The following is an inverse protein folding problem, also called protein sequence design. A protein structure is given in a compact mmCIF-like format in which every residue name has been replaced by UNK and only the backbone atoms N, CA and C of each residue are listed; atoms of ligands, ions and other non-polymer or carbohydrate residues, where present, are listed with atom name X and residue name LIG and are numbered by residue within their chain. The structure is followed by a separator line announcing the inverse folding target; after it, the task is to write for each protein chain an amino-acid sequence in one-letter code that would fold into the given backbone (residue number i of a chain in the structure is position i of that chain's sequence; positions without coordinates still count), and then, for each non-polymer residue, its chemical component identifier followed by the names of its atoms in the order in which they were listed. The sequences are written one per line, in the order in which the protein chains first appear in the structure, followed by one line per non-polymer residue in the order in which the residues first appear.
data_IF_213819657919
#
_entry.id   IF_213819657919
#
_cell.length_a   1.000
_cell.length_b   1.000
_cell.length_c   1.000
_cell.angle_alpha   90.00
_cell.angle_beta   90.00
_cell.angle_gamma   90.00
#
_symmetry.space_group_name_H-M   'P 1'
#
loop_
_entity.id
_entity.type
_entity.pdbx_description
1 polymer ?
#
# COMPACT_ATOMS: atom_id res chain seq x y z
N UNK A 1 10.78 -14.53 43.93
CA UNK A 1 10.66 -15.81 42.39
C UNK A 1 9.87 -15.70 41.94
N UNK A 2 9.25 -14.69 40.35
CA UNK A 2 9.18 -15.29 39.04
C UNK A 2 7.85 -15.99 39.02
N UNK A 3 7.95 -15.59 38.02
CA UNK A 3 6.52 -15.46 36.59
C UNK A 3 5.16 -15.58 37.50
N UNK A 4 4.33 -14.71 36.21
CA UNK A 4 3.79 -14.76 35.19
C UNK A 4 2.69 -14.45 34.50
N UNK A 5 2.02 -14.15 33.66
CA UNK A 5 0.66 -13.68 33.20
C UNK A 5 -0.72 -13.52 33.45
N UNK A 6 -1.54 -12.69 32.75
CA UNK A 6 -1.58 -12.89 31.77
C UNK A 6 -2.34 -11.51 31.34
N UNK A 7 -3.12 -11.52 29.68
CA UNK A 7 -3.96 -10.99 29.24
C UNK A 7 -4.82 -9.54 29.77
N UNK A 8 -4.28 -8.11 28.66
CA UNK A 8 -4.82 -7.89 27.85
C UNK A 8 -6.42 -7.84 27.36
N UNK A 9 -6.88 -7.33 27.45
CA UNK A 9 -8.39 -7.28 27.27
C UNK A 9 -8.73 -6.55 25.77
N UNK A 10 -8.96 -7.72 24.97
CA UNK A 10 -10.24 -7.06 23.79
C UNK A 10 -11.69 -6.73 24.20
N UNK A 11 -11.58 -5.60 23.90
CA UNK A 11 -12.76 -5.62 23.02
C UNK A 11 -12.85 -3.66 22.48
N UNK A 12 -12.77 -3.43 21.61
CA UNK A 12 -14.11 -3.59 20.59
C UNK A 12 -15.65 -3.56 20.55
N UNK A 13 -15.61 -2.67 21.85
CA UNK A 13 -17.26 -2.03 22.04
C UNK A 13 -17.14 -0.52 22.96
N UNK A 14 -17.55 0.04 23.33
CA UNK A 14 -17.50 1.04 24.20
C UNK A 14 -17.83 0.47 25.72
N UNK A 15 -16.83 -0.20 26.15
CA UNK A 15 -16.92 -0.90 27.49
C UNK A 15 -17.23 0.04 28.55
N UNK A 16 -18.74 0.95 28.49
CA UNK A 16 -19.19 1.73 29.51
C UNK A 16 -19.01 0.44 30.64
N UNK A 17 -18.71 0.27 31.42
CA UNK A 17 -18.66 -1.12 32.45
C UNK A 17 -19.22 -0.06 33.89
N UNK A 18 -20.00 0.14 33.50
CA UNK A 18 -21.19 0.79 34.65
C UNK A 18 -22.93 0.42 34.73
N UNK A 19 -22.78 -0.65 35.19
CA UNK A 19 -23.94 -0.81 35.70
C UNK A 19 -24.74 -0.37 36.51
N UNK A 20 -25.43 0.65 36.65
CA UNK A 20 -26.72 1.44 36.98
C UNK A 20 -25.74 3.19 37.43
N UNK A 21 -26.12 3.86 36.25
CA UNK A 21 -26.57 5.42 36.44
C UNK A 21 -27.51 5.28 36.00
N UNK A 22 -28.74 6.51 36.67
CA UNK A 22 -30.00 7.03 36.20
C UNK A 22 -30.20 7.48 35.02
N UNK A 23 -31.01 7.20 34.15
CA UNK A 23 -31.22 7.14 32.62
C UNK A 23 -30.90 8.56 32.04
N UNK A 24 -30.96 9.73 33.04
CA UNK A 24 -31.54 10.93 32.67
C UNK A 24 -30.12 12.11 32.59
N UNK A 25 -28.85 11.61 33.60
CA UNK A 25 -27.49 12.00 33.44
C UNK A 25 -26.90 11.33 32.40
N UNK A 26 -26.96 10.35 32.25
CA UNK A 26 -26.08 9.22 31.17
C UNK A 26 -26.46 9.92 29.99
N UNK A 27 -27.44 9.95 29.24
CA UNK A 27 -27.98 10.54 28.23
C UNK A 27 -27.35 11.65 27.60
N UNK A 28 -27.16 13.17 28.54
CA UNK A 28 -26.70 14.36 28.12
C UNK A 28 -25.32 14.03 27.91
N UNK A 29 -24.41 13.55 28.70
CA UNK A 29 -23.11 13.45 28.48
C UNK A 29 -22.76 12.94 27.12
N UNK A 30 -23.34 11.24 27.56
CA UNK A 30 -23.56 10.51 26.60
C UNK A 30 -23.72 11.14 24.80
N UNK A 31 -24.61 11.93 24.78
CA UNK A 31 -25.29 12.78 23.77
C UNK A 31 -23.80 13.80 23.27
N UNK A 32 -23.09 14.17 24.22
CA UNK A 32 -22.09 15.24 24.14
C UNK A 32 -20.93 14.75 23.81
N UNK A 33 -20.56 13.19 24.05
CA UNK A 33 -19.68 12.61 24.02
C UNK A 33 -19.80 12.08 22.36
N UNK A 34 -21.30 11.27 21.95
CA UNK A 34 -21.67 11.01 20.29
C UNK A 34 -21.42 12.01 19.39
N UNK A 35 -21.74 13.11 19.64
CA UNK A 35 -21.58 14.28 18.64
C UNK A 35 -20.38 14.59 18.24
N UNK A 36 -18.98 14.49 19.03
CA UNK A 36 -18.00 14.12 18.73
C UNK A 36 -17.21 13.41 17.97
N UNK A 37 -18.44 12.20 17.96
CA UNK A 37 -17.83 11.10 17.30
C UNK A 37 -18.54 10.78 16.10
N UNK A 38 -19.16 11.54 15.50
CA UNK A 38 -19.64 11.74 13.91
C UNK A 38 -18.71 11.03 12.93
N UNK A 39 -19.24 9.57 12.62
CA UNK A 39 -18.43 8.96 11.64
C UNK A 39 -17.48 9.24 10.59
N UNK A 40 -16.19 9.51 10.74
CA UNK A 40 -14.86 9.81 10.00
C UNK A 40 -16.12 9.81 8.35
N UNK A 41 -16.26 11.27 7.97
CA UNK A 41 -16.55 11.70 6.88
C UNK A 41 -15.34 10.36 6.17
N UNK A 42 -15.95 9.16 4.90
CA UNK A 42 -15.54 8.77 3.76
C UNK A 42 -14.43 9.31 3.30
N UNK A 43 -12.89 9.59 3.52
CA UNK A 43 -11.79 9.92 2.54
C UNK A 43 -11.81 9.51 1.42
N UNK A 44 -12.23 10.46 0.06
CA UNK A 44 -12.09 10.19 -1.50
C UNK A 44 -11.02 10.61 -1.74
N UNK A 45 -10.43 10.23 -3.03
CA UNK A 45 -9.80 10.52 -3.90
C UNK A 45 -10.59 11.43 -5.22
N UNK A 46 -9.86 12.39 -5.24
CA UNK A 46 -10.44 13.51 -6.33
C UNK A 46 -9.77 13.45 -6.99
N UNK A 47 -10.48 14.07 -8.24
CA UNK A 47 -10.09 13.79 -10.07
C UNK A 47 -9.04 15.09 -10.64
N UNK A 48 -9.56 16.21 -9.67
CA UNK A 48 -9.18 17.60 -9.86
C UNK A 48 -8.33 18.33 -8.89
N UNK A 49 -8.91 18.81 -7.71
CA UNK A 49 -8.30 19.54 -7.28
C UNK A 49 -7.98 19.23 -5.82
N UNK A 50 -7.38 20.46 -5.06
CA UNK A 50 -6.40 20.51 -3.79
C UNK A 50 -6.97 19.92 -2.56
N UNK A 51 -6.38 18.63 -2.06
CA UNK A 51 -7.12 17.82 -1.18
C UNK A 51 -7.70 18.94 0.10
N UNK A 52 -9.04 18.67 0.98
CA UNK A 52 -9.90 18.99 1.23
C UNK A 52 -9.27 18.53 2.96
N UNK A 53 -8.75 19.36 3.92
CA UNK A 53 -8.93 19.10 5.58
C UNK A 53 -9.57 19.64 6.05
N UNK A 54 -9.92 18.56 7.19
CA UNK A 54 -10.12 20.06 8.29
C UNK A 54 -9.94 19.84 9.80
N UNK A 55 -9.71 21.08 10.52
CA UNK A 55 -8.83 21.11 11.65
C UNK A 55 -10.13 20.55 12.73
N UNK A 56 -10.45 19.62 13.21
CA UNK A 56 -11.36 19.64 14.21
C UNK A 56 -10.69 19.53 15.55
N UNK A 57 -10.87 20.27 16.59
CA UNK A 57 -10.61 20.46 17.80
C UNK A 57 -11.22 19.22 19.10
N UNK A 58 -10.51 18.68 19.96
CA UNK A 58 -10.03 17.32 20.30
C UNK A 58 -10.49 18.08 22.17
N UNK A 59 -10.83 16.77 22.99
CA UNK A 59 -10.61 17.43 24.42
C UNK A 59 -8.91 17.50 24.33
N UNK A 60 -8.84 18.39 25.83
CA UNK A 60 -7.69 19.14 25.59
C UNK A 60 -6.34 20.27 25.18
N UNK A 61 -7.73 20.92 24.39
CA UNK A 61 -7.13 21.88 23.24
C UNK A 61 -6.30 21.60 21.94
N UNK A 62 -6.45 20.34 21.68
CA UNK A 62 -5.32 19.94 20.51
C UNK A 62 -6.22 20.19 19.40
N UNK A 63 -5.99 20.15 17.85
CA UNK A 63 -6.73 19.89 16.94
C UNK A 63 -5.87 18.35 16.27
N UNK A 64 -7.13 17.71 15.62
CA UNK A 64 -7.00 16.80 14.56
C UNK A 64 -7.12 16.95 13.12
N UNK A 65 -6.18 16.76 12.24
CA UNK A 65 -6.52 17.03 10.92
C UNK A 65 -7.24 15.88 10.25
N UNK A 66 -8.72 16.02 10.36
CA UNK A 66 -9.64 14.99 9.30
C UNK A 66 -9.76 15.43 7.85
N UNK A 67 -8.99 14.71 7.34
CA UNK A 67 -9.00 14.28 5.86
C UNK A 67 -10.76 14.61 5.07
N UNK A 68 -11.12 15.03 4.38
CA UNK A 68 -12.33 14.71 3.60
C UNK A 68 -12.25 13.96 2.40
N UNK A 69 -10.82 15.05 1.50
CA UNK A 69 -10.29 14.19 -0.11
C UNK A 69 -9.23 14.63 -0.26
N UNK A 70 -8.07 13.39 -0.75
CA UNK A 70 -6.62 13.42 -0.73
C UNK A 70 -6.62 13.03 -1.69
N UNK A 71 -5.67 13.28 -2.80
CA UNK A 71 -5.14 13.32 -4.10
C UNK A 71 -3.51 12.53 -4.20
N UNK A 72 -2.57 12.64 -2.98
CA UNK A 72 -1.37 12.71 -2.67
C UNK A 72 -1.38 12.61 -1.74
N UNK A 73 -0.53 11.59 -1.55
CA UNK A 73 0.32 11.06 -0.41
C UNK A 73 1.94 10.83 -0.79
N UNK A 74 2.71 10.38 0.57
CA UNK A 74 3.80 10.30 0.43
C UNK A 74 3.95 8.48 0.81
N UNK A 75 4.92 8.11 -0.24
CA UNK A 75 4.70 6.32 -0.40
C UNK A 75 6.06 6.09 -0.51
N UNK A 76 6.80 5.13 0.43
CA UNK A 76 8.11 4.45 0.63
C UNK A 76 8.00 3.74 -0.34
N UNK A 77 9.49 3.22 -0.69
CA UNK A 77 10.35 2.18 -1.32
C UNK A 77 10.72 1.90 -0.80
N UNK A 78 10.91 0.39 0.08
CA UNK A 78 11.41 -0.26 0.86
C UNK A 78 12.94 -0.58 0.43
N UNK A 79 13.09 -1.05 -0.74
CA UNK A 79 13.90 -1.68 -1.50
C UNK A 79 14.73 -0.67 -2.31
N UNK A 80 14.75 0.04 -2.46
CA UNK A 80 15.62 1.37 -2.95
C UNK A 80 15.42 3.28 -2.30
N UNK A 81 15.19 2.16 -0.90
CA UNK A 81 15.47 3.33 0.53
C UNK A 81 14.75 4.85 -0.17
N UNK A 82 13.34 4.94 -0.64
CA UNK A 82 13.14 6.58 -1.51
C UNK A 82 11.64 6.94 -1.21
N UNK A 83 11.31 7.71 -0.56
CA UNK A 83 9.94 8.20 -0.52
C UNK A 83 9.85 9.25 -1.47
N UNK A 84 8.39 8.83 -1.89
CA UNK A 84 8.38 10.95 -2.69
C UNK A 84 6.55 10.46 -2.85
N UNK A 85 6.28 11.56 -2.62
CA UNK A 85 4.90 12.15 -3.12
C UNK A 85 4.73 11.46 -4.01
N UNK A 86 3.39 11.03 -3.88
CA UNK A 86 2.66 10.35 -5.41
C UNK A 86 1.23 10.81 -5.73
N UNK A 87 0.71 10.47 -6.70
CA UNK A 87 -0.88 10.81 -6.63
C UNK A 87 -1.21 9.45 -6.61
N UNK A 88 -2.31 9.04 -5.73
CA UNK A 88 -3.49 8.07 -5.31
C UNK A 88 -4.58 8.23 -6.93
N UNK A 89 -4.20 6.76 -7.51
CA UNK A 89 -5.03 6.91 -8.79
C UNK A 89 -6.37 6.09 -8.12
N UNK A 90 -6.74 4.89 -7.67
CA UNK A 90 -7.88 4.36 -7.22
C UNK A 90 -7.44 3.35 -6.21
N UNK A 91 -8.84 2.63 -5.36
CA UNK A 91 -8.59 1.98 -4.34
C UNK A 91 -9.22 0.61 -5.12
N UNK A 92 -8.09 -0.68 -5.10
CA UNK A 92 -8.47 -1.98 -5.25
C UNK A 92 -8.85 -2.88 -4.60
N UNK A 93 -8.85 -2.87 -3.34
CA UNK A 93 -8.90 -3.76 -2.33
C UNK A 93 -9.00 -3.15 -0.96
N UNK A 94 -9.92 -3.83 -0.06
CA UNK A 94 -9.82 -3.27 1.49
C UNK A 94 -10.55 -4.63 2.14
N UNK A 95 -9.75 -5.32 2.86
CA UNK A 95 -9.93 -6.43 3.75
C UNK A 95 -11.42 -6.83 4.79
N UNK A 96 -12.01 -5.09 5.00
CA UNK A 96 -12.32 -5.17 6.17
C UNK A 96 -14.02 -5.22 5.52
N UNK A 97 -14.06 -4.15 4.40
CA UNK A 97 -15.63 -3.53 3.69
C UNK A 97 -15.12 -3.28 1.87
N UNK A 98 -15.98 -4.14 1.35
CA UNK A 98 -15.54 -3.90 -0.18
C UNK A 98 -16.57 -2.78 -0.41
N UNK A 99 -17.30 -1.93 0.08
CA UNK A 99 -17.92 -0.59 -0.14
C UNK A 99 -17.18 0.17 -0.34
N UNK A 100 -15.67 0.34 0.35
CA UNK A 100 -14.70 1.51 0.26
C UNK A 100 -13.85 1.29 -1.12
N UNK A 101 -14.24 -0.34 -1.65
CA UNK A 101 -13.28 -0.36 -2.98
C UNK A 101 -14.73 0.54 -3.85
N UNK A 102 -15.93 -0.18 -4.00
CA UNK A 102 -16.74 0.61 -5.11
C UNK A 102 -16.58 2.14 -4.35
N UNK A 103 -16.49 3.19 -3.25
CA UNK A 103 -16.76 4.18 -3.13
C UNK A 103 -15.59 5.21 -3.24
N UNK A 104 -14.33 4.06 -3.24
CA UNK A 104 -12.99 4.68 -3.20
C UNK A 104 -12.75 5.25 -2.29
N UNK A 105 -13.34 4.80 -0.93
CA UNK A 105 -12.78 5.60 0.23
C UNK A 105 -11.27 5.07 0.85
N UNK A 106 -10.70 5.88 1.17
CA UNK A 106 -9.32 5.67 1.81
C UNK A 106 -9.41 5.69 3.19
N UNK A 107 -8.76 4.55 3.55
CA UNK A 107 -8.60 4.25 4.93
C UNK A 107 -7.25 3.54 5.11
N UNK A 108 -6.66 3.24 6.38
CA UNK A 108 -6.03 2.87 6.87
C UNK A 108 -6.01 1.38 6.24
N UNK A 109 -5.01 0.17 5.89
CA UNK A 109 -5.01 -1.05 5.44
C UNK A 109 -5.68 -1.10 3.73
N UNK A 110 -5.92 -0.08 3.26
CA UNK A 110 -6.39 -0.12 1.55
C UNK A 110 -5.34 -0.29 0.69
N UNK A 111 -5.43 -1.19 -0.24
CA UNK A 111 -4.94 -1.33 -0.99
C UNK A 111 -5.15 -0.50 -2.69
N UNK A 112 -4.23 0.44 -2.47
CA UNK A 112 -4.39 1.15 -3.87
C UNK A 112 -3.54 1.39 -4.65
N UNK A 113 -3.75 1.79 -6.02
CA UNK A 113 -2.99 1.92 -6.95
C UNK A 113 -2.36 3.17 -7.55
N UNK A 114 -1.23 3.75 -7.40
CA UNK A 114 -0.35 4.64 -7.52
C UNK A 114 0.21 4.95 -8.74
N UNK A 115 0.74 6.36 -9.01
CA UNK A 115 1.56 6.67 -9.92
C UNK A 115 3.24 6.09 -9.63
N UNK A 116 3.45 5.62 -10.77
CA UNK A 116 4.86 5.49 -10.70
C UNK A 116 6.22 6.01 -11.05
N UNK A 117 5.41 7.21 -12.01
CA UNK A 117 6.22 8.43 -12.76
C UNK A 117 7.61 9.06 -11.32
N UNK A 118 6.89 9.83 -10.74
CA UNK A 118 8.16 9.98 -9.44
C UNK A 118 9.20 9.04 -8.95
N UNK A 119 8.57 7.75 -8.76
CA UNK A 119 9.90 6.48 -8.30
C UNK A 119 10.82 6.21 -9.72
N UNK A 120 10.30 6.32 -11.08
CA UNK A 120 10.69 6.51 -12.50
C UNK A 120 12.19 7.51 -12.29
N UNK A 121 11.89 8.51 -11.73
CA UNK A 121 12.28 9.54 -11.94
C UNK A 121 13.50 9.90 -10.68
N UNK A 122 13.47 9.26 -9.65
CA UNK A 122 14.21 8.63 -8.66
C UNK A 122 15.14 7.85 -9.06
N UNK A 123 14.73 6.81 -9.60
CA UNK A 123 15.52 6.23 -9.97
C UNK A 123 16.75 6.03 -11.38
N UNK A 124 16.30 6.93 -11.81
CA UNK A 124 17.04 7.86 -13.14
C UNK A 124 17.88 8.58 -12.93
N UNK A 125 17.88 9.09 -11.40
CA UNK A 125 18.63 10.16 -10.74
C UNK A 125 19.34 9.16 -9.64
N UNK A 126 18.97 8.44 -9.18
CA UNK A 126 19.80 7.53 -8.30
C UNK A 126 21.31 6.37 -9.02
N UNK A 127 20.89 5.90 -10.53
CA UNK A 127 21.07 4.92 -11.11
C UNK A 127 21.28 5.01 -12.45
N UNK A 128 22.42 4.91 -13.27
CA UNK A 128 22.41 4.28 -14.55
C UNK A 128 21.53 3.20 -15.22
N UNK A 129 20.36 3.51 -16.21
CA UNK A 129 19.57 2.59 -17.01
C UNK A 129 18.17 2.42 -16.09
N UNK A 130 17.62 3.38 -16.41
CA UNK A 130 16.04 3.17 -15.71
C UNK A 130 15.40 2.14 -15.60
N UNK A 131 14.69 1.93 -14.69
CA UNK A 131 13.93 0.81 -14.66
C UNK A 131 12.42 1.45 -15.58
N UNK A 132 12.79 1.13 -16.52
CA UNK A 132 11.69 2.12 -17.45
C UNK A 132 11.28 0.37 -18.14
N UNK A 133 9.74 0.25 -17.93
CA UNK A 133 8.94 -1.13 -18.48
C UNK A 133 9.31 -0.62 -19.97
N UNK A 134 9.84 0.35 -20.59
CA UNK A 134 9.55 0.57 -21.71
C UNK A 134 11.30 -0.23 -22.96
N UNK A 135 11.61 -0.89 -23.47
CA UNK A 135 12.96 -1.36 -23.93
C UNK A 135 14.04 -0.31 -23.73
N UNK A 136 14.63 -0.98 -23.27
CA UNK A 136 15.97 0.26 -23.09
C UNK A 136 16.36 0.39 -24.33
N UNK A 137 15.78 1.55 -24.40
CA UNK A 137 16.98 1.93 -25.94
C UNK A 137 18.38 2.81 -25.77
N UNK A 138 19.26 2.10 -25.75
CA UNK A 138 20.69 2.28 -25.90
C UNK A 138 21.29 3.21 -25.98
N UNK A 139 20.77 3.87 -26.80
CA UNK A 139 21.41 5.21 -27.48
C UNK A 139 20.90 6.02 -26.13
N UNK A 140 19.88 6.08 -25.54
CA UNK A 140 19.75 7.07 -24.21
C UNK A 140 20.51 6.74 -23.00
N UNK A 141 21.01 5.62 -22.49
CA UNK A 141 21.83 5.48 -22.24
C UNK A 141 23.17 5.92 -22.21
N UNK A 142 23.61 5.55 -23.19
CA UNK A 142 24.72 5.77 -23.89
C UNK A 142 25.05 7.50 -23.39
N UNK A 143 23.65 8.52 -23.87
CA UNK A 143 24.25 9.96 -23.75
C UNK A 143 24.22 10.29 -22.40
N UNK A 144 23.86 9.64 -21.32
CA UNK A 144 23.47 9.86 -20.29
C UNK A 144 24.87 9.34 -19.74
N UNK A 145 25.32 8.52 -19.53
CA UNK A 145 26.81 7.95 -19.38
C UNK A 145 27.83 9.15 -19.67
N UNK A 146 27.78 9.76 -20.69
CA UNK A 146 28.69 10.23 -21.50
C UNK A 146 28.64 11.93 -20.96
N UNK A 147 27.72 12.31 -19.96
CA UNK A 147 27.45 13.49 -19.48
C UNK A 147 27.64 13.35 -17.68
N UNK A 148 28.28 12.37 -17.00
CA UNK A 148 28.71 12.27 -16.17
C UNK A 148 30.22 12.02 -15.28
N UNK A 149 30.67 12.56 -14.75
CA UNK A 149 32.08 12.52 -14.47
C UNK A 149 32.45 11.37 -14.00
N UNK A 150 34.15 10.83 -14.01
CA UNK A 150 34.26 9.31 -13.47
C UNK A 150 34.08 8.84 -12.23
N UNK A 151 33.78 9.84 -10.93
CA UNK A 151 33.74 9.71 -10.20
C UNK A 151 31.84 9.42 -9.98
N UNK A 152 31.55 10.31 -10.77
CA UNK A 152 29.79 9.45 -10.31
C UNK A 152 29.22 8.52 -11.08
N UNK A 153 30.08 8.25 -12.22
CA UNK A 153 30.22 6.79 -12.54
C UNK A 153 30.11 6.02 -12.13
N UNK A 154 31.57 5.83 -10.83
CA UNK A 154 31.64 5.01 -10.21
C UNK A 154 31.35 4.19 -9.11
N UNK A 155 30.25 5.75 -8.48
CA UNK A 155 28.77 5.67 -7.43
C UNK A 155 28.10 5.08 -7.99
N UNK A 156 27.56 4.78 -9.50
CA UNK A 156 26.51 4.63 -9.80
C UNK A 156 26.69 2.92 -9.90
N UNK A 157 28.38 2.67 -10.26
CA UNK A 157 28.57 1.35 -10.54
C UNK A 157 28.55 0.73 -9.05
N UNK A 158 28.55 1.24 -8.55
CA UNK A 158 28.47 1.05 -6.41
C UNK A 158 27.39 0.40 -6.45
N UNK A 159 26.35 1.27 -7.35
CA UNK A 159 24.94 1.61 -6.55
C UNK A 159 24.16 0.48 -7.44
N UNK A 160 24.16 -0.38 -8.79
CA UNK A 160 24.09 -0.74 -9.69
C UNK A 160 24.05 -2.40 -8.81
N UNK A 161 25.54 -2.52 -8.30
CA UNK A 161 25.69 -4.18 -8.02
C UNK A 161 24.41 -4.60 -6.50
N UNK A 162 24.19 -3.70 -6.07
CA UNK A 162 23.18 -4.37 -5.00
C UNK A 162 21.58 -4.48 -5.65
N UNK A 163 21.43 -4.52 -6.95
CA UNK A 163 20.16 -3.74 -7.37
C UNK A 163 19.52 -5.46 -7.40
N UNK A 164 18.69 -5.90 -6.36
CA UNK A 164 17.87 -6.99 -6.53
C UNK A 164 16.32 -5.98 -6.79
N UNK A 165 15.80 -6.29 -8.10
CA UNK A 165 14.52 -5.59 -8.26
C UNK A 165 13.88 -6.45 -8.59
N UNK A 166 12.71 -7.16 -7.92
CA UNK A 166 11.71 -8.10 -8.43
C UNK A 166 10.91 -8.03 -9.69
N UNK A 167 11.01 -9.07 -10.32
CA UNK A 167 10.27 -9.09 -11.61
C UNK A 167 8.58 -8.71 -11.71
N UNK A 168 7.84 -8.88 -10.88
CA UNK A 168 6.98 -8.09 -10.68
C UNK A 168 6.45 -6.90 -10.44
N UNK A 169 7.62 -6.10 -10.26
CA UNK A 169 7.56 -4.91 -9.74
C UNK A 169 8.09 -4.02 -11.03
N UNK A 170 9.35 -4.52 -12.08
CA UNK A 170 9.57 -4.14 -12.95
C UNK A 170 8.14 -4.19 -14.04
N UNK A 171 7.03 -5.54 -14.17
CA UNK A 171 6.36 -4.89 -14.73
C UNK A 171 5.29 -3.84 -14.15
N UNK A 172 5.01 -3.94 -12.75
CA UNK A 172 4.11 -2.78 -12.38
C UNK A 172 4.88 -1.59 -13.36
N UNK A 173 5.79 -1.05 -12.84
CA UNK A 173 6.92 -0.26 -13.43
C UNK A 173 6.71 -0.26 -15.31
N UNK A 174 6.06 -0.99 -15.83
CA UNK A 174 5.73 -1.39 -17.54
C UNK A 174 4.26 -0.58 -17.51
N UNK A 175 3.42 -0.63 -17.01
CA UNK A 175 2.05 -0.50 -16.72
C UNK A 175 2.22 0.90 -16.39
N UNK A 176 2.85 1.36 -15.58
CA UNK A 176 3.33 2.90 -14.67
C UNK A 176 2.39 3.23 -13.64
N UNK A 177 1.79 1.99 -13.51
CA UNK A 177 0.83 2.12 -12.23
C UNK A 177 1.93 1.11 -11.00
N UNK A 178 1.83 1.33 -9.52
CA UNK A 178 1.93 0.48 -8.44
C UNK A 178 1.58 0.31 -7.54
N UNK A 179 1.57 -1.03 -6.97
CA UNK A 179 0.59 -1.16 -5.95
C UNK A 179 1.38 -0.89 -4.57
N UNK A 180 0.61 -0.49 -3.52
CA UNK A 180 0.43 -0.04 -2.29
C UNK A 180 -0.12 -0.13 -0.84
N UNK A 181 0.08 0.23 -0.11
CA UNK A 181 -0.79 -0.42 1.44
C UNK A 181 -0.74 1.19 1.97
N UNK A 182 -2.01 1.64 2.28
CA UNK A 182 -1.80 2.55 2.97
C UNK A 182 -1.74 2.10 4.60
N UNK A 183 -0.94 2.82 4.88
CA UNK A 183 -0.39 3.13 6.94
C UNK A 183 -1.45 3.60 7.68
N UNK A 184 -1.19 4.89 6.95
CA UNK A 184 -1.86 5.88 7.71
C UNK A 184 -3.43 5.62 7.96
N UNK A 185 -3.60 6.54 8.99
CA UNK A 185 -5.03 7.13 9.31
C UNK A 185 -5.81 8.55 8.31
N UNK A 186 -5.91 8.53 7.63
CA UNK A 186 -6.37 9.77 7.34
C UNK A 186 -7.37 10.83 7.63
N UNK A 187 -8.44 10.15 8.31
CA UNK A 187 -9.50 10.79 9.14
C UNK A 187 -8.99 11.64 10.40
N UNK A 188 -7.74 10.84 10.90
CA UNK A 188 -6.92 11.42 11.99
C UNK A 188 -5.70 12.22 11.91
N UNK A 189 -5.38 11.64 10.64
CA UNK A 189 -3.73 12.88 10.60
C UNK A 189 -4.06 13.40 9.56
N UNK A 190 -5.01 13.66 8.54
CA UNK A 190 -5.39 13.99 7.68
C UNK A 190 -4.11 13.66 6.41
N UNK A 191 -3.48 12.68 6.60
CA UNK A 191 -2.42 12.25 5.24
C UNK A 191 -3.00 10.92 4.64
N UNK A 192 -2.58 10.43 3.32
CA UNK A 192 -2.52 9.39 3.42
C UNK A 192 -1.30 8.83 2.69
N UNK A 193 -0.50 8.39 3.47
CA UNK A 193 0.97 7.57 3.69
C UNK A 193 0.89 6.40 3.28
N UNK A 194 2.16 6.16 3.10
CA UNK A 194 2.21 4.11 2.83
C UNK A 194 3.48 3.61 2.06
N UNK A 195 3.68 2.40 2.06
CA UNK A 195 4.34 1.66 1.06
C UNK A 195 3.85 0.93 0.21
N UNK A 196 5.29 0.85 -0.66
CA UNK A 196 4.70 -0.30 -1.70
C UNK A 196 4.76 -1.79 -1.77
N UNK A 197 4.58 -2.26 -2.49
CA UNK A 197 3.81 -3.85 -1.81
C UNK A 197 5.22 -4.55 -2.44
N UNK A 198 5.86 -5.64 -2.01
CA UNK A 198 6.97 -6.41 -2.41
C UNK A 198 6.88 -7.50 -2.02
N UNK A 199 7.38 -8.54 -2.85
CA UNK A 199 7.86 -9.84 -2.49
C UNK A 199 5.94 -10.69 -1.86
N UNK A 200 6.58 -11.38 -1.43
CA UNK A 200 5.46 -12.48 -0.77
C UNK A 200 3.86 -11.56 -0.36
N UNK A 201 3.96 -10.59 -0.04
CA UNK A 201 2.91 -9.18 0.36
C UNK A 201 2.38 -9.03 -0.91
N UNK A 202 2.71 -9.09 -2.08
CA UNK A 202 2.19 -8.81 -3.40
C UNK A 202 1.58 -9.77 -3.62
N UNK A 203 2.26 -11.05 -3.81
CA UNK A 203 1.93 -12.34 -4.35
C UNK A 203 0.51 -12.48 -3.42
N UNK A 204 0.39 -12.58 -2.38
CA UNK A 204 -0.65 -13.34 -1.81
C UNK A 204 -2.20 -12.02 -2.08
N UNK A 205 -1.98 -10.85 -2.34
CA UNK A 205 -2.88 -9.68 -2.35
C UNK A 205 -2.94 -9.77 -3.94
N UNK A 206 -2.37 -9.92 -4.75
CA UNK A 206 -2.48 -10.29 -6.15
C UNK A 206 -2.93 -11.31 -6.61
N UNK A 207 -3.09 -12.23 -5.83
CA UNK A 207 -3.88 -13.34 -5.62
C UNK A 207 -5.30 -13.22 -5.24
N UNK A 208 -5.77 -12.45 -4.39
CA UNK A 208 -7.04 -12.60 -3.60
C UNK A 208 -7.46 -11.25 -4.92
N UNK A 209 -6.88 -10.56 -5.25
CA UNK A 209 -7.31 -9.80 -6.23
C UNK A 209 -7.75 -10.82 -7.85
N UNK A 210 -6.87 -11.56 -7.74
CA UNK A 210 -7.30 -12.40 -8.87
C UNK A 210 -8.49 -13.64 -9.07
N UNK A 211 -8.52 -13.70 -7.59
CA UNK A 211 -9.41 -14.41 -7.66
C UNK A 211 -10.95 -13.51 -7.26
N UNK A 212 -10.97 -12.82 -7.22
CA UNK A 212 -12.21 -12.14 -7.44
C UNK A 212 -12.78 -12.08 -8.99
N UNK A 213 -11.69 -11.55 -9.60
CA UNK A 213 -12.15 -10.97 -11.02
C UNK A 213 -12.16 -12.49 -11.99
N UNK A 214 -12.02 -13.83 -11.63
CA UNK A 214 -11.98 -14.90 -12.26
C UNK A 214 -12.93 -15.29 -11.90
N UNK A 215 -13.79 -15.15 -10.33
CA UNK A 215 -15.21 -15.87 -9.95
C UNK A 215 -16.34 -14.93 -10.75
N UNK A 216 -15.75 -14.01 -11.00
CA UNK A 216 -17.00 -12.85 -11.40
C UNK A 216 -16.97 -13.24 -13.26
N UNK A 217 -15.97 -13.56 -14.20
CA UNK A 217 -15.30 -14.30 -15.20
C UNK A 217 -16.23 -15.50 -15.87
N UNK A 218 -16.10 -17.22 -14.64
CA UNK A 218 -16.54 -17.69 -14.61
C UNK A 218 -18.30 -17.67 -14.86
N UNK A 219 -19.31 -16.86 -13.62
CA UNK A 219 -20.50 -16.27 -13.59
C UNK A 219 -20.76 -15.89 -14.60
N UNK A 220 -19.88 -14.95 -14.84
CA UNK A 220 -20.40 -14.38 -16.81
C UNK A 220 -20.25 -15.24 -17.73
N UNK A 221 -19.57 -16.92 -17.75
CA UNK A 221 -19.27 -18.14 -18.80
C UNK A 221 -20.79 -18.79 -18.29
N UNK A 222 -20.71 -19.05 -17.03
CA UNK A 222 -22.02 -19.63 -16.53
C UNK A 222 -23.30 -19.28 -17.06
N UNK A 223 -23.56 -18.01 -17.25
CA UNK A 223 -24.67 -17.23 -17.61
C UNK A 223 -25.00 -16.94 -19.50
N UNK A 224 -23.72 -17.12 -19.86
CA UNK A 224 -23.52 -17.14 -21.39
C UNK A 224 -23.71 -18.51 -21.92
N UNK A 225 -24.20 -19.85 -21.52
CA UNK A 225 -24.00 -20.35 -22.49
C UNK A 225 -23.28 -20.86 -23.71
N UNK A 226 -21.78 -20.31 -23.77
CA UNK A 226 -20.91 -20.92 -24.82
C UNK A 226 -19.29 -21.75 -23.91
N UNK A 227 -19.92 -23.24 -23.41
CA UNK A 227 -18.94 -23.92 -22.99
C UNK A 227 -17.48 -23.69 -24.19
N UNK A 228 -16.59 -23.49 -24.42
CA UNK A 228 -15.30 -23.24 -24.81
C UNK A 228 -14.69 -23.41 -23.69
N UNK A 229 -13.75 -24.96 -23.79
CA UNK A 229 -13.17 -25.22 -22.27
C UNK A 229 -11.37 -24.25 -23.02
N UNK A 230 -11.90 -23.34 -22.12
CA UNK A 230 -10.24 -22.49 -22.07
C UNK A 230 -9.48 -23.08 -20.82
N UNK A 231 -8.44 -23.81 -21.50
CA UNK A 231 -7.47 -24.42 -20.65
C UNK A 231 -6.89 -23.13 -19.69
N UNK A 232 -7.36 -22.75 -18.51
CA UNK A 232 -6.57 -22.14 -17.52
C UNK A 232 -4.92 -22.97 -17.49
N UNK A 233 -3.66 -22.29 -17.43
CA UNK A 233 -2.95 -22.87 -16.87
C UNK A 233 -2.67 -22.58 -15.24
N UNK A 234 -3.04 -23.58 -14.85
CA UNK A 234 -2.58 -23.87 -13.58
C UNK A 234 -1.21 -23.68 -13.19
N UNK A 235 -0.76 -22.10 -12.75
CA UNK A 235 0.21 -22.03 -12.02
C UNK A 235 1.08 -22.87 -10.90
N UNK A 236 1.78 -23.74 -11.55
CA UNK A 236 2.27 -24.61 -10.45
C UNK A 236 2.98 -23.80 -9.58
N UNK A 237 3.08 -23.76 -8.35
CA UNK A 237 3.71 -23.00 -7.34
C UNK A 237 5.22 -23.72 -7.48
N UNK A 238 6.20 -23.19 -7.92
CA UNK A 238 7.34 -23.90 -7.86
C UNK A 238 7.80 -24.16 -6.46
N UNK A 239 8.17 -25.10 -5.41
CA UNK A 239 8.90 -25.73 -4.79
C UNK A 239 10.08 -24.99 -4.38
N UNK A 240 10.16 -24.48 -3.14
CA UNK A 240 11.15 -23.51 -2.59
C UNK A 240 12.32 -24.89 -2.57
N UNK A 241 13.77 -24.67 -3.68
CA UNK A 241 14.70 -25.35 -3.45
C UNK A 241 15.76 -25.25 -1.86
N UNK A 242 15.12 -25.81 -1.06
CA UNK A 242 16.03 -25.84 -0.19
C UNK A 242 17.57 -25.95 -0.06
N UNK A 243 18.25 -25.08 0.44
CA UNK A 243 19.78 -24.29 0.10
C UNK A 243 20.20 -25.56 1.95
N UNK A 244 20.72 -26.85 1.65
CA UNK A 244 21.43 -27.40 2.28
C UNK A 244 22.80 -26.80 2.44
N UNK A 245 22.86 -26.32 4.16
CA UNK A 245 24.07 -26.01 4.80
C UNK A 245 24.87 -27.41 4.90
N UNK A 246 25.38 -27.41 3.82
CA UNK A 246 26.83 -28.99 4.10
C UNK A 246 28.03 -28.80 3.85
N UNK A 247 28.70 -28.79 5.10
CA UNK A 247 30.14 -28.16 5.27
C UNK A 247 31.45 -27.44 4.81
N UNK A 248 31.31 -26.22 5.92
CA UNK A 248 32.82 -25.87 5.54
C UNK A 248 33.69 -26.21 6.85
N UNK A 249 34.08 -27.50 6.51
CA UNK A 249 35.19 -28.01 7.34
C UNK A 249 36.33 -27.22 7.92
N UNK A 250 36.66 -27.20 9.50
CA UNK A 250 38.03 -27.12 9.75
C UNK A 250 39.02 -26.75 9.28
N UNK A 251 39.90 -25.50 9.40
CA UNK A 251 41.10 -25.13 8.87
C UNK A 251 41.21 -24.41 10.25
N UNK A 252 41.99 -24.54 11.07
CA UNK A 252 42.76 -23.88 12.49
C UNK A 252 42.27 -24.30 13.68
#
# INVERSE_FOLDING_TARGET
MVFFSFCCEQVFRAQDDSSEKTQVDVDQKQKRRELMNAPDHQVKPKSADDGIVRLVRVRGGKFKLRALRLNHGNFAWRSEQATRKTRIVDVLYHAANNEYVRTKTLTKSAIIQIDATPFRQCNKKKKIGAISGKKKNNKKIKTQTEKFSKLQLNQFRRRQSKQNVPENIIQQFKTGRLLAALSSKPGQVGRADGYILEGDELEKKEIVLFNLSQLAFLFLFFQCGLFVFFKIPFFKSSQKKEVDNKGLGCIF
#
